data_IF_228843851173
#
_entry.id   IF_228843851173
#
_cell.length_a   1.000
_cell.length_b   1.000
_cell.length_c   1.000
_cell.angle_alpha   90.00
_cell.angle_beta   90.00
_cell.angle_gamma   90.00
#
_symmetry.space_group_name_H-M   'P 1'
#
loop_
_entity.id
_entity.type
_entity.pdbx_description
1 polymer ?
#
# COMPACT_ATOMS: atom_id res chain seq x y z
N UNK A 1 -12.64 23.05 9.01
CA UNK A 1 -11.02 22.74 8.93
C UNK A 1 -10.57 22.08 8.47
N UNK A 2 -10.50 20.98 7.05
CA UNK A 2 -10.72 19.87 6.98
C UNK A 2 -8.52 19.68 7.70
N UNK A 3 -9.02 18.57 8.43
CA UNK A 3 -7.59 18.05 8.79
C UNK A 3 -6.72 17.36 7.74
N UNK A 4 -5.33 18.55 7.22
CA UNK A 4 -4.70 17.85 6.72
C UNK A 4 -3.57 16.58 6.98
N UNK A 5 -3.74 15.53 6.36
CA UNK A 5 -3.09 14.24 6.46
C UNK A 5 -1.83 14.28 6.06
N UNK A 6 -0.88 14.39 6.87
CA UNK A 6 0.26 14.34 6.52
C UNK A 6 0.92 13.39 5.77
N UNK A 7 0.57 12.13 6.25
CA UNK A 7 1.21 10.67 6.34
C UNK A 7 0.15 9.98 5.40
N UNK A 8 0.04 9.07 4.70
CA UNK A 8 -0.84 7.80 4.96
C UNK A 8 0.05 6.58 4.17
N UNK A 9 -0.51 5.72 4.81
CA UNK A 9 -0.08 4.23 4.53
C UNK A 9 -0.75 3.44 4.24
N UNK A 10 -1.09 3.14 2.90
CA UNK A 10 -2.46 2.09 2.31
C UNK A 10 -1.99 0.47 3.03
N UNK A 11 -2.70 0.00 3.45
CA UNK A 11 -2.47 -1.42 4.12
C UNK A 11 -3.59 -2.46 3.06
N UNK A 12 -2.98 -2.77 2.08
CA UNK A 12 -3.55 -3.74 1.46
C UNK A 12 -4.08 -5.00 1.66
N UNK A 13 -5.44 -5.32 1.78
CA UNK A 13 -6.33 -6.65 1.86
C UNK A 13 -7.31 -7.18 1.30
N UNK A 14 -7.63 -8.11 1.37
CA UNK A 14 -8.12 -9.19 -0.30
C UNK A 14 -9.07 -9.95 1.02
N UNK A 15 -9.09 -10.27 1.87
CA UNK A 15 -9.80 -11.19 2.75
C UNK A 15 -9.74 -10.87 4.18
N UNK A 16 -11.18 -11.31 5.02
CA UNK A 16 -10.81 -10.82 6.45
C UNK A 16 -9.60 -11.29 7.25
N UNK A 17 -8.92 -10.55 7.93
CA UNK A 17 -7.78 -10.40 8.45
C UNK A 17 -7.62 -9.45 9.91
N UNK A 18 -6.40 -9.20 10.48
CA UNK A 18 -6.16 -8.25 11.51
C UNK A 18 -5.78 -7.55 10.74
N UNK A 19 -5.72 -5.87 10.68
CA UNK A 19 -5.42 -4.83 9.96
C UNK A 19 -4.75 -4.34 11.10
N UNK A 20 -3.45 -3.64 11.29
CA UNK A 20 -3.32 -2.87 12.18
C UNK A 20 -3.30 -1.42 11.88
N UNK A 21 -4.90 -0.83 12.36
CA UNK A 21 -5.42 0.65 12.60
C UNK A 21 -4.69 1.43 12.85
N UNK A 22 -4.21 2.47 12.45
CA UNK A 22 -3.65 4.28 13.40
C UNK A 22 -4.14 5.08 12.38
N UNK A 23 -3.96 6.19 12.72
CA UNK A 23 -4.30 7.08 11.97
C UNK A 23 -3.26 7.63 10.86
N UNK A 24 -1.77 7.03 10.49
CA UNK A 24 -0.88 6.58 9.29
C UNK A 24 -1.82 5.79 8.97
N UNK A 25 -2.40 4.40 9.29
CA UNK A 25 -2.20 3.36 8.61
C UNK A 25 -3.85 3.33 8.13
N UNK A 26 -3.93 3.02 6.39
CA UNK A 26 -5.47 3.46 6.50
C UNK A 26 -5.54 1.75 5.61
N UNK A 27 -6.07 0.60 5.84
CA UNK A 27 -6.56 -0.24 5.39
C UNK A 27 -7.33 -0.13 4.17
N UNK A 28 -6.79 -0.83 2.86
CA UNK A 28 -7.90 -0.79 1.74
C UNK A 28 -7.81 -1.98 1.02
N UNK A 29 -9.36 -2.16 0.97
CA UNK A 29 -10.02 -3.65 0.36
C UNK A 29 -9.51 -3.59 -1.60
N UNK A 30 -8.28 -4.23 -1.19
CA UNK A 30 -7.81 -4.52 -3.41
C UNK A 30 -8.70 -5.58 -4.00
N UNK A 31 -8.78 -4.90 -5.26
CA UNK A 31 -9.84 -5.82 -5.93
C UNK A 31 -11.32 -6.05 -5.53
N UNK A 32 -11.56 -4.90 -4.93
CA UNK A 32 -13.25 -4.99 -4.38
C UNK A 32 -14.16 -5.47 -4.94
N UNK A 33 -14.01 -4.81 -6.48
CA UNK A 33 -15.13 -4.91 -7.71
C UNK A 33 -15.18 -6.87 -8.14
N UNK A 34 -13.90 -7.13 -7.72
CA UNK A 34 -13.59 -9.17 -7.92
C UNK A 34 -14.22 -9.87 -6.50
N UNK A 35 -14.30 -9.26 -5.83
CA UNK A 35 -14.49 -9.70 -4.36
C UNK A 35 -15.87 -9.93 -3.77
N UNK A 36 -16.16 -11.12 -3.40
CA UNK A 36 -17.57 -11.60 -3.38
C UNK A 36 -17.67 -11.12 -0.92
N UNK A 37 -16.45 -10.72 -0.59
CA UNK A 37 -16.10 -10.22 0.67
C UNK A 37 -16.53 -8.53 0.68
N UNK A 38 -17.37 -8.59 1.80
CA UNK A 38 -17.34 -6.76 1.75
C UNK A 38 -16.13 -6.79 3.63
N UNK A 39 -15.26 -6.05 3.61
CA UNK A 39 -14.70 -6.09 4.64
C UNK A 39 -14.77 -5.17 5.56
N UNK A 40 -15.91 -4.28 5.06
CA UNK A 40 -15.95 -2.89 5.39
C UNK A 40 -15.07 -1.35 5.53
N UNK A 41 -13.91 -2.35 5.60
CA UNK A 41 -12.80 -1.32 4.89
C UNK A 41 -13.20 -0.28 3.61
N UNK A 42 -12.08 1.06 3.41
CA UNK A 42 -11.95 1.54 1.87
C UNK A 42 -11.61 0.75 1.34
N UNK A 43 -12.66 0.73 -0.23
CA UNK A 43 -12.41 -0.45 -1.18
C UNK A 43 -11.81 0.52 -2.29
N UNK A 44 -10.92 -0.27 -2.80
CA UNK A 44 -10.06 0.30 -4.19
C UNK A 44 -11.16 0.75 -5.63
N UNK A 45 -12.71 0.02 -5.13
CA UNK A 45 -13.19 0.43 -6.45
C UNK A 45 -14.35 1.52 -6.34
N UNK A 46 -13.19 2.82 -5.72
CA UNK A 46 -14.76 3.58 -5.65
C UNK A 46 -13.45 5.19 -6.11
N UNK A 47 -14.57 5.98 -6.91
CA UNK A 47 -13.69 7.58 -7.77
C UNK A 47 -13.21 6.52 -9.14
N UNK A 48 -12.06 7.46 -9.22
CA UNK A 48 -11.07 6.95 -10.45
C UNK A 48 -10.29 5.45 -10.15
N UNK A 49 -10.77 4.61 -10.56
CA UNK A 49 -10.09 3.35 -9.97
C UNK A 49 -9.96 2.07 -11.12
N UNK A 50 -9.08 0.97 -10.84
CA UNK A 50 -8.96 0.05 -11.69
C UNK A 50 -9.16 -1.50 -11.25
N UNK A 51 -9.94 -1.34 -10.03
CA UNK A 51 -9.91 -2.49 -9.13
C UNK A 51 -10.30 -3.75 -10.04
N UNK A 52 -10.99 -3.57 -11.06
CA UNK A 52 -11.16 -5.09 -11.32
C UNK A 52 -10.36 -5.65 -12.83
N UNK A 53 -8.84 -4.89 -12.58
CA UNK A 53 -7.63 -5.35 -12.78
C UNK A 53 -6.52 -5.76 -11.88
N UNK A 54 -7.28 -6.01 -10.44
CA UNK A 54 -6.47 -6.31 -9.60
C UNK A 54 -5.46 -8.15 -9.64
N UNK A 55 -6.34 -8.66 -9.82
CA UNK A 55 -5.66 -9.64 -10.76
C UNK A 55 -4.72 -10.19 -11.61
N UNK A 56 -4.24 -9.06 -12.24
CA UNK A 56 -3.21 -8.76 -13.11
C UNK A 56 -1.91 -7.80 -12.15
N UNK A 57 -2.59 -6.89 -11.79
CA UNK A 57 -1.67 -5.77 -11.35
C UNK A 57 -1.73 -5.81 -9.26
N UNK A 58 -2.57 -6.76 -8.52
CA UNK A 58 -2.27 -6.50 -7.64
C UNK A 58 -2.36 -5.32 -6.57
N UNK A 59 -1.57 -5.88 -5.29
CA UNK A 59 -1.72 -4.42 -4.95
C UNK A 59 -1.51 -2.79 -5.58
N UNK A 60 -1.21 -3.07 -7.06
CA UNK A 60 -1.01 -1.69 -7.49
C UNK A 60 -2.72 -1.27 -7.67
N UNK A 61 -3.63 -1.67 -7.45
CA UNK A 61 -5.06 -0.96 -7.87
C UNK A 61 -4.96 0.03 -6.60
N UNK A 62 -4.79 -0.66 -5.33
CA UNK A 62 -4.25 0.65 -3.88
C UNK A 62 -3.88 1.72 -4.14
N UNK A 63 -2.63 1.34 -4.60
CA UNK A 63 -1.56 2.56 -5.35
C UNK A 63 -1.95 3.55 -6.45
N UNK A 64 -2.79 2.85 -7.63
CA UNK A 64 -3.16 3.30 -8.27
C UNK A 64 -4.65 4.55 -8.06
N UNK A 65 -5.58 3.83 -6.75
CA UNK A 65 -6.48 4.33 -5.93
C UNK A 65 -6.11 5.26 -5.91
N UNK A 66 -4.77 5.46 -4.98
CA UNK A 66 -4.51 6.61 -3.90
C UNK A 66 -4.31 7.74 -5.04
N UNK A 67 -3.12 7.32 -5.75
CA UNK A 67 -2.99 8.44 -6.61
C UNK A 67 -4.52 9.11 -7.48
N UNK A 68 -5.32 8.95 -7.75
CA UNK A 68 -6.18 9.28 -7.95
C UNK A 68 -7.30 10.28 -7.13
N UNK A 69 -7.63 9.34 -5.85
CA UNK A 69 -8.22 10.07 -5.08
C UNK A 69 -8.46 10.45 -3.94
N UNK A 70 -6.72 10.27 -3.29
CA UNK A 70 -6.03 10.74 -2.35
C UNK A 70 -6.10 12.50 -2.32
N UNK A 71 -6.22 13.31 -1.56
CA UNK A 71 -6.07 14.71 -1.89
C UNK A 71 -4.98 15.25 -0.14
N UNK A 72 -4.11 16.19 -0.68
CA UNK A 72 -3.68 17.03 0.43
C UNK A 72 -3.03 16.30 1.79
N UNK A 73 -2.33 15.16 0.86
CA UNK A 73 -1.36 13.93 1.52
C UNK A 73 0.17 14.00 0.44
N UNK A 74 0.88 14.66 1.91
CA UNK A 74 2.09 14.76 1.57
C UNK A 74 3.04 13.64 0.60
N UNK A 75 3.08 12.57 1.89
CA UNK A 75 3.75 11.44 2.08
C UNK A 75 2.82 9.73 1.96
N UNK A 76 2.90 9.55 0.93
CA UNK A 76 2.09 8.55 0.35
C UNK A 76 2.73 7.00 0.52
N UNK A 77 2.28 5.89 1.67
CA UNK A 77 2.88 4.59 2.01
C UNK A 77 1.66 3.23 1.13
N UNK A 78 2.65 2.26 1.17
CA UNK A 78 1.99 1.36 0.74
C UNK A 78 2.50 -0.22 1.40
N UNK A 79 1.65 -0.64 1.98
CA UNK A 79 2.09 -2.18 2.77
C UNK A 79 0.50 -2.96 2.30
N UNK A 80 1.70 -4.05 2.60
CA UNK A 80 0.77 -5.30 2.83
C UNK A 80 0.26 -5.53 4.15
N UNK A 81 -1.02 -6.15 4.00
CA UNK A 81 -1.74 -6.58 5.30
C UNK A 81 -0.95 -7.03 6.79
N UNK A 82 0.02 -7.57 6.35
CA UNK A 82 0.73 -8.87 6.91
C UNK A 82 1.86 -8.54 7.34
N UNK A 83 2.93 -7.77 6.73
CA UNK A 83 4.09 -7.28 6.52
C UNK A 83 4.23 -5.52 6.46
N UNK A 84 4.57 -5.19 7.21
CA UNK A 84 4.88 -3.99 7.84
C UNK A 84 6.22 -3.45 7.82
N UNK A 85 6.61 -2.10 7.57
CA UNK A 85 7.66 -1.93 7.77
C UNK A 85 8.30 -1.83 9.17
N UNK A 86 9.45 -2.30 9.73
CA UNK A 86 10.24 -2.32 10.99
C UNK A 86 10.24 -1.23 11.63
N UNK A 87 9.97 -0.27 11.30
CA UNK A 87 9.94 1.17 11.77
C UNK A 87 8.60 2.06 11.88
N UNK A 88 8.70 2.75 13.14
CA UNK A 88 7.51 3.04 13.75
C UNK A 88 7.21 4.14 13.18
N UNK A 89 6.16 4.58 12.19
CA UNK A 89 6.06 5.93 11.32
C UNK A 89 4.62 6.78 11.88
N UNK A 90 4.43 7.69 12.08
CA UNK A 90 4.08 8.57 12.84
C UNK A 90 4.00 10.14 12.05
N UNK A 91 2.11 10.75 12.49
CA UNK A 91 2.29 12.09 11.95
C UNK A 91 3.51 13.19 12.44
N UNK A 92 4.18 12.79 13.64
CA UNK A 92 5.34 13.70 14.11
C UNK A 92 6.32 13.19 13.97
N UNK A 93 6.40 12.14 13.17
CA UNK A 93 7.88 11.76 13.10
C UNK A 93 8.68 11.46 11.63
N UNK A 94 7.19 11.57 10.96
CA UNK A 94 7.76 11.73 9.59
C UNK A 94 8.56 12.26 8.79
N UNK A 95 8.23 13.78 8.61
CA UNK A 95 9.33 14.85 8.04
C UNK A 95 10.69 14.36 8.68
N UNK A 96 11.04 13.52 10.22
CA UNK A 96 12.41 13.42 10.02
C UNK A 96 12.70 12.11 9.65
N UNK A 97 12.11 11.15 9.78
CA UNK A 97 12.48 10.22 8.86
C UNK A 97 12.51 10.27 7.04
N UNK A 98 11.72 11.46 6.23
CA UNK A 98 11.98 12.00 5.35
C UNK A 98 13.05 13.08 4.64
N UNK A 99 13.42 13.81 6.02
CA UNK A 99 14.36 14.71 5.63
C UNK A 99 15.95 13.61 5.31
N UNK A 100 16.30 12.96 5.84
CA UNK A 100 17.48 12.16 5.40
C UNK A 100 17.04 11.32 3.81
N UNK A 101 16.17 10.80 3.36
CA UNK A 101 15.74 10.12 1.99
C UNK A 101 14.44 10.83 1.75
N UNK A 102 14.10 10.47 0.23
CA UNK A 102 12.99 10.46 -0.37
C UNK A 102 12.49 9.62 -0.87
N UNK A 103 12.61 8.44 -0.70
CA UNK A 103 11.59 7.25 -0.66
C UNK A 103 12.12 6.42 0.81
N UNK A 104 11.77 5.42 1.49
CA UNK A 104 11.85 4.29 2.40
C UNK A 104 11.22 3.07 1.90
N UNK A 105 12.40 2.09 1.58
CA UNK A 105 11.77 0.79 1.03
C UNK A 105 12.39 0.09 1.96
N UNK A 106 11.72 -1.63 1.60
CA UNK A 106 13.03 -2.39 2.23
C UNK A 106 13.99 -2.72 2.23
N UNK A 107 15.34 -3.09 3.21
CA UNK A 107 16.21 -3.81 2.78
C UNK A 107 16.22 -4.83 1.13
N UNK A 108 17.36 -4.28 0.95
CA UNK A 108 17.76 -5.46 -0.64
C UNK A 108 17.71 -6.55 -0.13
N UNK A 109 17.56 -7.40 -0.66
CA UNK A 109 17.07 -8.84 -0.96
C UNK A 109 18.38 -9.24 -1.89
N UNK A 110 19.68 -9.45 -1.94
CA UNK A 110 20.44 -9.77 -2.34
C UNK A 110 20.78 -11.46 -2.81
N UNK A 111 20.37 -11.55 -4.54
CA UNK A 111 20.15 -13.34 -4.96
C UNK A 111 21.29 -13.69 -5.41
N UNK A 112 22.03 -14.62 -5.65
CA UNK A 112 22.90 -15.19 -6.31
C UNK A 112 22.79 -15.03 -7.36
N UNK A 113 22.16 -15.32 -7.70
CA UNK A 113 21.53 -15.54 -9.49
C UNK A 113 20.44 -15.07 -9.85
N UNK A 114 20.20 -14.04 -11.28
CA UNK A 114 18.74 -13.89 -11.63
C UNK A 114 17.91 -14.78 -12.28
N UNK A 115 16.84 -14.52 -12.42
CA UNK A 115 15.66 -14.89 -12.78
C UNK A 115 16.15 -15.85 -14.13
N UNK A 116 16.82 -15.16 -15.21
CA UNK A 116 17.59 -15.04 -16.14
C UNK A 116 18.49 -16.17 -15.65
N UNK A 117 19.30 -16.35 -15.43
CA UNK A 117 20.41 -17.58 -15.33
C UNK A 117 19.62 -19.32 -14.87
N UNK A 118 18.26 -19.05 -14.52
CA UNK A 118 17.67 -19.88 -14.02
C UNK A 118 17.63 -20.79 -15.21
N UNK A 119 16.83 -20.17 -16.63
CA UNK A 119 16.42 -21.04 -17.34
C UNK A 119 17.40 -20.90 -18.71
N UNK A 120 17.64 -22.30 -18.43
CA UNK A 120 18.84 -23.07 -19.28
C UNK A 120 18.27 -24.32 -19.74
N UNK A 121 17.04 -25.11 -19.23
CA UNK A 121 16.05 -25.90 -18.82
C UNK A 121 14.91 -26.31 -19.14
N UNK A 122 14.34 -25.75 -19.92
CA UNK A 122 12.75 -26.35 -20.48
C UNK A 122 13.42 -26.70 -21.73
#
# INVERSE_FOLDING_TARGET
>A
MEQQNKVKILVAIHKPDKVYGDKVYMPIQVGKSLSEFNLGFQGDNTGDNISEMNSMFCELTAHYWAWKNLKDVDYIGLCHYRRYFDIIITEENIEKLMSECDVIVPAAIHHSATLYNDKLSI
#
